data_IF_357035253586
#
_entry.id   IF_357035253586
#
_cell.length_a   1.000
_cell.length_b   1.000
_cell.length_c   1.000
_cell.angle_alpha   90.00
_cell.angle_beta   90.00
_cell.angle_gamma   90.00
#
_symmetry.space_group_name_H-M   'P 1'
#
loop_
_entity.id
_entity.type
_entity.pdbx_description
1 polymer ?
#
# COMPACT_ATOMS: atom_id res chain seq x y z
N UNK A 1 -19.85 16.42 15.71
CA UNK A 1 -18.39 17.08 15.11
C UNK A 1 -17.49 16.27 14.57
N UNK A 2 -17.75 16.55 13.12
CA UNK A 2 -16.96 15.68 12.02
C UNK A 2 -16.00 15.98 11.97
N UNK A 3 -15.06 15.88 12.29
CA UNK A 3 -12.56 15.92 12.39
C UNK A 3 -13.14 16.05 11.14
N UNK A 4 -11.81 16.81 11.03
CA UNK A 4 -11.06 17.54 9.01
C UNK A 4 -11.21 16.37 8.18
N UNK A 5 -11.17 15.01 8.80
CA UNK A 5 -11.13 13.27 8.07
C UNK A 5 -12.03 13.49 6.96
N UNK A 6 -13.37 13.51 7.85
CA UNK A 6 -14.46 13.14 7.27
C UNK A 6 -15.09 14.26 5.93
N UNK A 7 -14.48 15.98 6.22
CA UNK A 7 -14.32 16.81 5.31
C UNK A 7 -13.91 16.00 3.75
N UNK A 8 -11.82 15.79 3.89
CA UNK A 8 -11.52 15.22 2.79
C UNK A 8 -11.94 13.81 1.77
N UNK A 9 -13.10 13.41 2.61
CA UNK A 9 -13.59 12.12 1.55
C UNK A 9 -15.47 11.94 1.60
N UNK A 10 -15.54 13.01 0.99
CA UNK A 10 -16.55 13.84 0.70
C UNK A 10 -16.91 12.99 -1.22
N UNK A 11 -18.03 12.42 -0.94
CA UNK A 11 -19.14 11.35 -2.00
C UNK A 11 -18.62 12.30 -3.05
N UNK A 12 -17.96 11.47 -4.48
CA UNK A 12 -18.05 12.25 -5.65
C UNK A 12 -19.61 12.58 -5.65
N UNK A 13 -19.97 14.11 -6.71
CA UNK A 13 -21.55 14.18 -7.11
C UNK A 13 -21.52 12.90 -8.70
N UNK A 14 -22.50 13.04 -8.71
CA UNK A 14 -23.33 12.39 -10.00
C UNK A 14 -22.27 12.69 -11.30
N UNK A 15 -21.79 11.79 -11.95
CA UNK A 15 -21.53 12.31 -13.29
C UNK A 15 -22.82 12.93 -14.18
N UNK A 16 -22.35 14.07 -14.94
CA UNK A 16 -23.65 14.63 -15.66
C UNK A 16 -23.48 13.95 -17.36
N UNK A 17 -24.89 13.26 -17.75
CA UNK A 17 -25.07 12.88 -19.34
C UNK A 17 -24.52 11.97 -19.63
N UNK A 18 -23.68 10.95 -19.00
CA UNK A 18 -23.00 9.47 -19.51
C UNK A 18 -23.91 8.25 -18.76
N UNK A 19 -24.42 6.99 -19.54
CA UNK A 19 -25.37 6.19 -19.06
C UNK A 19 -24.92 5.15 -18.07
N UNK A 20 -23.25 5.11 -18.79
CA UNK A 20 -22.95 4.41 -18.52
C UNK A 20 -21.36 4.82 -17.11
N UNK A 21 -21.40 5.52 -17.43
CA UNK A 21 -20.88 6.42 -16.27
C UNK A 21 -21.40 6.67 -14.68
N UNK A 22 -22.49 6.50 -14.96
CA UNK A 22 -24.04 7.02 -13.73
C UNK A 22 -24.03 5.39 -13.45
N UNK A 23 -24.04 4.44 -13.75
CA UNK A 23 -24.16 3.18 -13.70
C UNK A 23 -23.02 2.74 -12.99
N UNK A 24 -21.77 2.87 -13.19
CA UNK A 24 -20.71 2.86 -12.88
C UNK A 24 -20.21 3.47 -11.42
N UNK A 25 -21.02 5.08 -11.02
CA UNK A 25 -21.25 5.81 -10.27
C UNK A 25 -22.15 4.78 -9.50
N UNK A 26 -23.12 4.34 -9.75
CA UNK A 26 -24.29 3.32 -8.61
C UNK A 26 -23.38 2.69 -8.12
N UNK A 27 -22.98 1.76 -8.61
CA UNK A 27 -22.23 0.90 -8.19
C UNK A 27 -20.99 1.17 -7.26
N UNK A 28 -20.51 2.03 -7.58
CA UNK A 28 -19.97 2.40 -6.54
C UNK A 28 -19.64 2.06 -4.54
N UNK A 29 -19.13 1.23 -4.16
CA UNK A 29 -18.98 1.31 -2.80
C UNK A 29 -18.20 2.36 -2.54
N UNK A 30 -19.00 3.76 -1.90
CA UNK A 30 -17.69 4.11 -0.96
C UNK A 30 -17.22 3.97 0.26
N UNK A 31 -15.75 3.66 0.53
CA UNK A 31 -15.53 3.17 1.59
C UNK A 31 -15.82 4.24 2.35
N UNK A 32 -16.36 3.45 3.95
CA UNK A 32 -16.88 5.17 5.42
C UNK A 32 -15.20 5.64 4.90
N UNK A 33 -15.09 6.93 5.63
CA UNK A 33 -13.73 7.49 5.60
C UNK A 33 -12.77 7.15 6.44
N UNK A 34 -13.14 6.77 7.36
CA UNK A 34 -12.39 6.06 8.45
C UNK A 34 -11.93 4.48 7.66
N UNK A 35 -12.48 3.62 6.87
CA UNK A 35 -11.66 2.49 6.50
C UNK A 35 -10.77 3.38 5.81
N UNK A 36 -10.65 4.47 4.64
CA UNK A 36 -9.80 4.86 3.84
C UNK A 36 -8.31 5.34 4.22
N UNK A 37 -8.56 5.30 5.72
CA UNK A 37 -7.49 6.03 6.53
C UNK A 37 -6.18 4.93 6.70
N UNK A 38 -6.35 3.71 6.63
CA UNK A 38 -5.42 2.37 6.63
C UNK A 38 -4.80 2.68 5.33
N UNK A 39 -5.48 2.56 4.29
CA UNK A 39 -5.07 2.65 2.92
C UNK A 39 -4.06 3.56 2.52
N UNK A 40 -4.46 5.09 2.81
CA UNK A 40 -3.68 6.20 2.62
C UNK A 40 -2.66 6.32 3.83
N UNK A 41 -2.64 5.53 4.49
CA UNK A 41 -1.38 5.68 5.38
C UNK A 41 -0.47 5.20 4.71
N UNK A 42 -0.46 3.48 4.60
CA UNK A 42 0.15 2.86 3.70
C UNK A 42 0.97 2.86 2.50
N UNK A 43 -0.12 3.88 1.49
CA UNK A 43 0.38 4.50 0.54
C UNK A 43 1.46 5.63 1.07
N UNK A 44 1.04 6.66 1.58
CA UNK A 44 1.85 7.68 2.26
C UNK A 44 3.82 7.29 2.55
N UNK A 45 3.73 6.03 3.38
CA UNK A 45 4.44 5.97 3.73
C UNK A 45 5.55 4.81 3.16
N UNK A 46 4.94 4.48 2.01
CA UNK A 46 5.09 3.53 0.96
C UNK A 46 6.87 3.88 0.17
N UNK A 47 6.86 5.12 0.26
CA UNK A 47 8.22 5.79 -0.27
C UNK A 47 9.30 5.50 1.13
N UNK A 48 9.13 5.72 2.12
CA UNK A 48 10.06 5.26 2.98
C UNK A 48 10.43 4.08 3.59
N UNK A 49 9.74 2.79 2.43
CA UNK A 49 9.99 1.53 2.61
C UNK A 49 11.57 0.94 1.98
N UNK A 50 12.35 0.74 3.05
CA UNK A 50 13.81 -0.01 2.50
C UNK A 50 13.63 -1.14 2.08
N UNK A 51 14.81 -1.77 0.96
CA UNK A 51 15.31 -2.83 0.63
C UNK A 51 16.30 -3.38 0.81
N UNK A 52 15.86 -4.94 0.84
CA UNK A 52 17.01 -5.80 0.80
C UNK A 52 17.52 -5.77 -0.83
N UNK A 53 19.11 -6.06 -1.21
CA UNK A 53 19.36 -6.43 -2.56
C UNK A 53 20.01 -7.58 -2.30
N UNK A 54 19.34 -8.48 -3.53
CA UNK A 54 20.26 -9.97 -3.43
C UNK A 54 20.71 -9.93 -4.53
N UNK A 55 22.37 -10.79 -5.10
CA UNK A 55 22.44 -10.68 -6.50
C UNK A 55 23.59 -11.77 -6.74
N UNK A 56 23.24 -12.65 -7.94
CA UNK A 56 23.25 -14.03 -8.11
C UNK A 56 24.69 -13.66 -9.39
N UNK A 57 25.80 -14.18 -9.19
CA UNK A 57 27.05 -14.55 -10.28
C UNK A 57 27.98 -14.39 -9.73
N UNK A 58 29.12 -14.87 -10.51
CA UNK A 58 30.60 -15.15 -10.10
C UNK A 58 31.31 -15.15 -11.27
N UNK A 59 32.56 -14.15 -11.58
CA UNK A 59 33.55 -14.71 -12.13
C UNK A 59 33.41 -13.68 -13.40
N UNK A 60 32.74 -14.24 -14.52
CA UNK A 60 32.95 -13.60 -15.99
C UNK A 60 31.66 -13.83 -16.80
N UNK A 61 30.30 -13.48 -16.27
CA UNK A 61 28.97 -13.30 -16.72
C UNK A 61 27.84 -11.92 -16.24
N UNK A 62 26.88 -12.22 -16.97
CA UNK A 62 25.87 -11.29 -16.16
C UNK A 62 25.58 -11.46 -15.03
N UNK A 63 25.67 -10.35 -14.06
CA UNK A 63 25.55 -10.38 -12.55
C UNK A 63 23.35 -10.04 -12.97
N UNK A 64 22.99 -10.89 -11.58
CA UNK A 64 21.70 -10.40 -11.30
C UNK A 64 21.14 -10.02 -10.22
N UNK A 65 20.46 -8.76 -10.20
CA UNK A 65 20.59 -8.69 -8.87
C UNK A 65 18.79 -8.57 -8.68
N UNK A 66 18.29 -8.79 -7.54
CA UNK A 66 16.49 -8.95 -6.95
C UNK A 66 16.60 -7.70 -5.44
N UNK A 67 15.51 -6.63 -5.66
CA UNK A 67 15.28 -5.99 -4.64
C UNK A 67 14.08 -6.49 -3.67
N UNK A 68 14.58 -6.95 -2.15
CA UNK A 68 13.50 -7.71 -1.35
C UNK A 68 12.80 -6.34 -0.90
N UNK A 69 11.64 -6.06 -1.04
CA UNK A 69 11.11 -4.85 -0.02
C UNK A 69 11.33 -5.51 1.41
N UNK A 70 11.50 -4.34 2.34
CA UNK A 70 11.40 -4.79 4.20
C UNK A 70 10.04 -4.31 4.08
N UNK A 71 9.45 -4.57 5.26
CA UNK A 71 8.88 -4.03 6.29
C UNK A 71 8.48 -2.73 6.59
N UNK A 72 7.69 -1.93 6.25
CA UNK A 72 7.45 -0.73 6.99
C UNK A 72 8.09 -0.32 8.15
N UNK A 73 8.41 0.61 8.72
CA UNK A 73 8.93 1.18 9.60
C UNK A 73 7.99 1.66 10.57
N UNK A 74 7.72 0.83 12.09
CA UNK A 74 6.34 1.21 13.42
C UNK A 74 6.58 3.10 12.88
N UNK A 75 7.87 3.79 13.18
CA UNK A 75 8.07 5.06 13.38
C UNK A 75 7.48 5.55 11.80
N UNK A 76 7.58 5.15 11.10
CA UNK A 76 7.04 6.41 9.90
C UNK A 76 5.56 6.29 9.63
N UNK A 77 4.79 4.85 10.04
CA UNK A 77 3.39 4.48 10.10
C UNK A 77 3.09 5.70 11.54
N UNK A 78 4.18 5.68 12.75
CA UNK A 78 3.12 6.23 13.93
C UNK A 78 3.70 8.08 13.55
N UNK A 79 4.39 8.18 12.91
CA UNK A 79 4.75 9.85 12.53
C UNK A 79 3.79 10.74 11.34
N UNK A 80 2.87 9.32 10.52
CA UNK A 80 1.99 9.68 9.33
C UNK A 80 1.07 9.77 10.19
N UNK A 81 0.89 9.20 11.23
CA UNK A 81 -0.44 9.51 12.45
C UNK A 81 -0.05 10.29 13.15
N UNK A 82 0.62 10.60 13.43
CA UNK A 82 0.52 12.39 14.40
C UNK A 82 0.89 13.09 13.20
N UNK A 83 1.34 13.11 12.35
CA UNK A 83 1.22 14.26 10.98
C UNK A 83 -0.46 14.66 10.92
N UNK A 84 -1.02 14.07 10.96
CA UNK A 84 -2.58 13.74 11.02
C UNK A 84 -3.77 14.21 11.69
N UNK A 85 -2.84 14.52 13.27
CA UNK A 85 -3.34 14.45 14.00
C UNK A 85 -4.03 13.91 14.88
N UNK A 86 -4.23 12.00 13.98
CA UNK A 86 -5.40 11.07 14.58
C UNK A 86 -5.49 11.25 16.32
N UNK A 87 -6.30 10.38 16.56
CA UNK A 87 -6.94 10.56 17.47
C UNK A 87 -6.11 9.08 18.23
N UNK A 88 -6.08 8.45 19.67
CA UNK A 88 -5.37 7.89 19.89
C UNK A 88 -5.90 6.07 19.30
N UNK A 89 -7.40 5.91 19.43
CA UNK A 89 -8.22 5.38 18.77
C UNK A 89 -8.42 5.18 17.08
N UNK A 90 -8.22 6.04 16.22
CA UNK A 90 -7.78 6.05 15.09
C UNK A 90 -6.26 5.88 15.08
N UNK A 91 -4.92 5.84 15.40
CA UNK A 91 -3.74 5.95 15.63
C UNK A 91 -3.76 4.28 15.50
N UNK A 92 -3.85 3.46 16.75
CA UNK A 92 -4.00 2.47 17.01
C UNK A 92 -4.88 1.25 15.54
N UNK A 93 -5.77 2.22 15.89
CA UNK A 93 -6.25 1.21 14.40
C UNK A 93 -6.06 1.23 13.06
N UNK A 94 -5.43 2.42 12.73
CA UNK A 94 -4.51 2.51 11.65
C UNK A 94 -3.48 1.87 11.38
N UNK A 95 -2.65 1.73 12.77
CA UNK A 95 -1.32 0.78 12.95
C UNK A 95 -1.55 -0.68 12.46
N UNK A 96 -2.47 -1.30 12.93
CA UNK A 96 -2.69 -2.39 13.28
C UNK A 96 -3.21 -2.77 11.51
N UNK A 97 -3.97 -2.09 11.12
CA UNK A 97 -4.42 -2.75 9.70
C UNK A 97 -3.46 -1.88 8.37
N UNK A 98 -2.56 -1.02 8.59
CA UNK A 98 -1.41 -0.69 7.65
C UNK A 98 -0.64 -1.81 8.22
N UNK A 99 -0.18 -2.50 9.13
CA UNK A 99 0.61 -3.37 9.50
C UNK A 99 -0.20 -4.94 8.77
N UNK A 100 -1.05 -5.20 8.98
CA UNK A 100 -1.81 -6.25 8.20
C UNK A 100 -1.47 -6.14 6.77
N UNK A 101 -2.01 -4.93 6.01
CA UNK A 101 -1.68 -4.53 4.59
C UNK A 101 -0.14 -4.75 4.08
N UNK A 102 0.44 -4.35 4.99
CA UNK A 102 2.14 -4.33 5.02
C UNK A 102 2.42 -5.85 4.60
N UNK A 103 1.93 -6.80 5.24
CA UNK A 103 2.35 -8.32 5.43
C UNK A 103 1.88 -8.88 4.34
N UNK A 104 0.65 -8.54 3.86
CA UNK A 104 -0.02 -9.41 2.87
C UNK A 104 1.25 -9.11 1.53
N UNK A 105 0.96 -7.53 1.44
CA UNK A 105 1.95 -7.07 -0.40
C UNK A 105 3.21 -7.42 0.22
N UNK A 106 3.77 -7.70 1.43
CA UNK A 106 5.63 -8.44 1.21
C UNK A 106 5.57 -10.12 0.80
N UNK A 107 3.70 -11.04 1.31
CA UNK A 107 3.69 -12.08 0.91
C UNK A 107 3.81 -12.09 -0.74
N UNK A 108 2.50 -11.57 -1.31
CA UNK A 108 2.84 -11.53 -2.17
C UNK A 108 3.57 -11.24 -3.14
N UNK A 109 4.63 -10.36 -3.14
CA UNK A 109 5.39 -9.71 -3.68
C UNK A 109 6.68 -10.33 -3.75
N UNK A 110 7.25 -10.98 -2.71
CA UNK A 110 8.24 -12.07 -2.43
C UNK A 110 7.80 -13.44 -2.92
N UNK A 111 6.94 -13.83 -3.49
CA UNK A 111 6.21 -14.90 -4.44
C UNK A 111 6.26 -14.35 -5.37
N UNK A 112 6.14 -13.29 -6.10
CA UNK A 112 5.87 -13.05 -7.64
C UNK A 112 7.92 -13.11 -7.70
N UNK A 113 8.62 -12.31 -7.17
CA UNK A 113 10.37 -12.23 -6.98
C UNK A 113 10.52 -14.00 -7.18
N UNK A 114 9.87 -14.34 -6.25
CA UNK A 114 10.24 -15.99 -6.15
C UNK A 114 10.28 -16.83 -7.71
N UNK A 115 9.03 -16.57 -8.09
CA UNK A 115 8.39 -17.10 -9.83
C UNK A 115 9.37 -16.09 -10.62
N UNK A 116 9.73 -15.19 -10.39
CA UNK A 116 10.66 -14.44 -11.74
C UNK A 116 11.93 -14.78 -12.00
N UNK A 117 12.63 -15.36 -10.82
CA UNK A 117 13.35 -15.78 -10.16
C UNK A 117 13.59 -17.53 -10.93
N UNK A 118 12.46 -18.68 -10.46
CA UNK A 118 12.50 -19.53 -10.92
C UNK A 118 12.39 -19.60 -12.73
N UNK A 119 11.73 -18.55 -13.31
CA UNK A 119 11.42 -18.42 -14.69
C UNK A 119 12.72 -17.97 -14.93
N UNK A 120 13.89 -16.90 -14.67
CA UNK A 120 14.93 -16.63 -15.07
C UNK A 120 15.96 -17.76 -15.24
N UNK A 121 16.43 -18.44 -13.96
CA UNK A 121 17.30 -19.13 -14.22
C UNK A 121 16.96 -20.75 -14.48
N UNK A 122 15.67 -21.27 -14.84
CA UNK A 122 15.59 -22.35 -15.86
C UNK A 122 16.25 -22.50 -16.66
N UNK A 123 17.34 -23.48 -16.68
CA UNK A 123 17.95 -23.81 -17.52
C UNK A 123 17.00 -24.54 -18.53
N UNK A 124 16.42 -24.05 -19.90
CA UNK A 124 16.35 -25.15 -21.05
C UNK A 124 17.13 -26.13 -21.30
#
# INVERSE_FOLDING_TARGET
MDGPVVAACAVQPPPPRALDAYDAWLRKVDPEPANLLPWRCWHGVAGTRRHRVESWGAGMGATRGVSYPMPLADVEILRWCQMRRLSEAETDFTFQLVKSLDLTFLQIRNQQIKQDLQHTFRKR
#
